data_IF_595604860982
#
_entry.id   IF_595604860982
#
_cell.length_a   1.000
_cell.length_b   1.000
_cell.length_c   1.000
_cell.angle_alpha   90.00
_cell.angle_beta   90.00
_cell.angle_gamma   90.00
#
_symmetry.space_group_name_H-M   'P 1'
#
loop_
_entity.id
_entity.type
_entity.pdbx_description
1 polymer ?
#
# COMPACT_ATOMS: atom_id res chain seq x y z
N UNK A 1 -13.46 -10.35 6.18
CA UNK A 1 -14.24 -10.37 5.14
C UNK A 1 -15.51 -11.03 5.73
N UNK A 2 -16.92 -10.14 5.11
CA UNK A 2 -18.11 -11.09 4.74
C UNK A 2 -19.03 -10.83 4.11
N UNK A 3 -19.89 -11.84 3.30
CA UNK A 3 -20.74 -12.17 2.32
C UNK A 3 -21.17 -10.62 1.99
N UNK A 4 -21.42 -9.71 2.70
CA UNK A 4 -22.33 -8.51 2.87
C UNK A 4 -21.09 -7.50 1.89
N UNK A 5 -19.99 -7.14 2.36
CA UNK A 5 -18.68 -7.00 1.68
C UNK A 5 -18.31 -7.38 0.37
N UNK A 6 -18.90 -8.36 -0.31
CA UNK A 6 -18.26 -9.17 -0.97
C UNK A 6 -19.01 -8.55 -2.18
N UNK A 7 -20.75 -8.58 -2.00
CA UNK A 7 -21.78 -8.55 -2.69
C UNK A 7 -21.54 -6.89 -2.98
N UNK A 8 -21.23 -5.74 -2.21
CA UNK A 8 -20.98 -4.48 -2.03
C UNK A 8 -19.68 -3.90 -3.32
N UNK A 9 -18.58 -4.97 -3.11
CA UNK A 9 -17.58 -5.11 -3.85
C UNK A 9 -17.09 -6.17 -5.23
N UNK A 10 -17.88 -6.90 -5.44
CA UNK A 10 -17.77 -8.18 -5.82
C UNK A 10 -16.94 -8.24 -7.45
N UNK A 11 -17.21 -6.41 -8.22
CA UNK A 11 -17.09 -5.85 -9.38
C UNK A 11 -15.61 -5.76 -9.64
N UNK A 12 -14.91 -6.87 -10.78
CA UNK A 12 -13.43 -6.75 -11.02
C UNK A 12 -12.93 -7.89 -10.70
N UNK A 13 -13.45 -8.86 -9.97
CA UNK A 13 -12.87 -10.21 -8.86
C UNK A 13 -13.05 -11.29 -9.17
N UNK A 14 -12.04 -11.86 -10.02
CA UNK A 14 -12.32 -13.51 -9.45
C UNK A 14 -11.82 -13.96 -8.67
N UNK A 15 -12.85 -15.34 -8.32
CA UNK A 15 -12.84 -16.04 -7.17
C UNK A 15 -12.84 -17.30 -7.04
N UNK A 16 -12.00 -17.97 -5.89
CA UNK A 16 -12.13 -19.50 -6.30
C UNK A 16 -12.62 -20.00 -4.72
N UNK A 17 -13.30 -21.49 -5.09
CA UNK A 17 -13.33 -22.06 -3.44
C UNK A 17 -12.29 -22.29 -2.34
N UNK A 18 -11.57 -21.73 -2.66
CA UNK A 18 -10.06 -21.95 -1.77
C UNK A 18 -9.47 -23.42 -1.54
N UNK A 19 -8.72 -23.38 -0.53
CA UNK A 19 -8.11 -24.75 -0.18
C UNK A 19 -8.92 -25.54 1.10
N UNK A 20 -8.45 -26.11 1.71
CA UNK A 20 -9.50 -27.13 2.51
C UNK A 20 -10.01 -26.00 3.93
N UNK A 21 -9.86 -25.13 3.77
CA UNK A 21 -10.00 -23.87 4.80
C UNK A 21 -11.40 -23.30 3.91
N UNK A 22 -11.73 -23.23 3.21
CA UNK A 22 -12.30 -22.36 2.33
C UNK A 22 -14.15 -23.05 2.44
N UNK A 23 -15.33 -22.27 2.81
CA UNK A 23 -16.63 -22.66 2.54
C UNK A 23 -16.80 -24.23 2.06
N UNK A 24 -16.63 -24.25 0.90
CA UNK A 24 -17.47 -25.74 0.21
C UNK A 24 -16.97 -26.82 0.56
N UNK A 25 -14.92 -26.81 0.57
CA UNK A 25 -14.22 -28.12 1.17
C UNK A 25 -14.96 -27.94 2.52
N UNK A 26 -14.64 -27.31 3.59
CA UNK A 26 -15.53 -27.19 5.49
C UNK A 26 -16.58 -28.18 4.90
N UNK A 27 -17.48 -27.36 4.60
CA UNK A 27 -18.90 -28.37 4.46
C UNK A 27 -18.60 -29.67 3.70
N UNK A 28 -18.06 -30.28 2.69
CA UNK A 28 -18.26 -31.23 2.03
C UNK A 28 -17.35 -32.16 3.30
N UNK A 29 -16.29 -31.76 4.09
CA UNK A 29 -15.52 -32.61 5.01
C UNK A 29 -16.78 -33.02 5.98
N UNK A 30 -17.49 -32.12 6.80
CA UNK A 30 -18.75 -32.25 7.47
C UNK A 30 -19.81 -33.07 6.99
N UNK A 31 -19.34 -33.59 6.06
CA UNK A 31 -20.87 -34.15 5.10
C UNK A 31 -21.94 -33.53 5.14
N UNK A 32 -22.12 -32.27 4.57
CA UNK A 32 -22.92 -31.69 4.08
C UNK A 32 -22.48 -31.36 2.77
N UNK A 33 -23.05 -32.52 1.67
CA UNK A 33 -23.13 -32.12 0.48
C UNK A 33 -24.16 -30.86 0.00
N UNK A 34 -25.31 -30.97 0.54
CA UNK A 34 -26.04 -29.92 -0.17
C UNK A 34 -25.69 -28.68 0.20
N UNK A 35 -24.56 -28.30 2.08
CA UNK A 35 -24.45 -27.25 2.31
C UNK A 35 -23.67 -26.52 1.14
N UNK A 36 -22.37 -27.48 0.35
CA UNK A 36 -21.68 -27.09 -0.12
C UNK A 36 -21.83 -26.86 -1.38
N UNK A 37 -22.95 -27.33 -2.02
CA UNK A 37 -23.73 -26.63 -3.16
C UNK A 37 -24.34 -25.24 -3.33
N UNK A 38 -25.06 -25.43 -1.88
CA UNK A 38 -25.73 -24.02 -1.68
C UNK A 38 -24.74 -22.88 -1.75
N UNK A 39 -23.42 -23.33 -1.11
CA UNK A 39 -22.37 -21.89 -1.32
C UNK A 39 -21.95 -21.64 -2.53
N UNK A 40 -21.71 -22.38 -3.30
CA UNK A 40 -21.21 -22.94 -4.66
C UNK A 40 -21.70 -21.95 -5.48
N UNK A 41 -23.27 -21.90 -5.44
CA UNK A 41 -24.27 -21.78 -6.25
C UNK A 41 -24.19 -20.23 -5.49
N UNK A 42 -24.22 -19.44 -4.80
CA UNK A 42 -24.08 -18.40 -4.33
C UNK A 42 -22.74 -17.62 -4.81
N UNK A 43 -22.06 -18.29 -5.14
CA UNK A 43 -20.73 -17.76 -5.54
C UNK A 43 -20.57 -17.66 -7.10
N UNK A 44 -21.10 -18.28 -7.42
CA UNK A 44 -21.53 -18.67 -9.03
C UNK A 44 -22.83 -17.59 -9.44
N UNK A 45 -23.32 -17.66 -8.77
CA UNK A 45 -24.41 -16.27 -9.26
C UNK A 45 -23.85 -14.93 -8.68
N UNK A 46 -23.19 -15.11 -7.91
CA UNK A 46 -22.56 -12.99 -7.37
C UNK A 46 -21.39 -12.84 -8.89
N UNK A 47 -20.66 -14.24 -8.92
CA UNK A 47 -19.33 -13.49 -9.91
C UNK A 47 -19.08 -14.68 -11.46
N UNK A 48 -20.58 -15.46 -11.71
CA UNK A 48 -20.46 -15.54 -12.62
C UNK A 48 -19.84 -16.41 -13.39
N UNK A 49 -18.93 -16.46 -14.50
CA UNK A 49 -17.67 -16.80 -14.90
C UNK A 49 -16.45 -16.98 -14.52
N UNK A 50 -16.50 -15.69 -13.31
CA UNK A 50 -15.41 -15.58 -12.20
C UNK A 50 -15.57 -16.13 -11.56
N UNK A 51 -16.16 -17.40 -11.00
CA UNK A 51 -15.67 -17.91 -10.44
C UNK A 51 -15.04 -19.48 -10.82
N UNK A 52 -14.72 -19.67 -9.89
CA UNK A 52 -13.87 -21.20 -10.10
C UNK A 52 -14.09 -22.16 -8.67
N UNK A 53 -13.83 -23.45 -8.86
CA UNK A 53 -14.08 -24.43 -8.18
C UNK A 53 -12.62 -24.54 -8.16
N UNK A 54 -11.45 -24.61 -7.03
CA UNK A 54 -10.17 -25.07 -6.37
C UNK A 54 -9.91 -26.54 -5.91
N UNK A 55 -9.06 -27.20 -7.40
CA UNK A 55 -8.64 -28.48 -6.85
C UNK A 55 -7.05 -28.46 -6.05
N UNK A 56 -6.46 -28.61 -5.10
CA UNK A 56 -5.43 -28.87 -4.64
C UNK A 56 -4.97 -30.22 -4.30
N UNK A 57 -3.55 -30.35 -3.97
CA UNK A 57 -3.11 -31.71 -3.07
C UNK A 57 -1.59 -32.19 -2.46
N UNK A 58 -1.87 -31.80 -1.73
CA UNK A 58 -0.39 -32.02 -0.82
C UNK A 58 -0.40 -33.54 0.18
N UNK A 59 -1.28 -34.63 -0.88
CA UNK A 59 -1.13 -36.02 -0.06
C UNK A 59 -2.01 -36.33 1.46
N UNK A 60 -2.94 -35.06 1.34
CA UNK A 60 -3.93 -35.43 2.58
C UNK A 60 -5.06 -35.89 2.58
N UNK A 61 -5.49 -37.03 3.37
CA UNK A 61 -6.79 -37.67 3.12
C UNK A 61 -7.65 -36.93 2.68
N UNK A 62 -8.14 -36.29 3.39
CA UNK A 62 -9.32 -35.04 3.45
C UNK A 62 -9.28 -34.58 1.78
N UNK A 63 -7.86 -34.30 1.34
CA UNK A 63 -8.48 -34.09 -0.25
C UNK A 63 -8.80 -34.95 -1.47
N UNK A 64 -8.76 -36.51 -0.87
CA UNK A 64 -9.12 -37.27 -1.68
C UNK A 64 -10.68 -37.77 -1.51
N UNK A 65 -11.11 -37.18 -0.29
CA UNK A 65 -12.68 -36.72 -0.59
C UNK A 65 -13.09 -35.54 -1.20
N UNK A 66 -12.61 -34.28 -0.56
CA UNK A 66 -12.56 -32.79 -1.46
C UNK A 66 -12.78 -32.78 -2.63
N UNK A 67 -11.26 -33.02 -3.50
CA UNK A 67 -11.40 -32.99 -4.61
C UNK A 67 -12.24 -33.63 -5.67
N UNK A 68 -13.22 -34.84 -5.04
CA UNK A 68 -14.05 -35.63 -6.40
C UNK A 68 -15.43 -34.97 -5.81
N UNK A 69 -16.07 -34.94 -4.96
CA UNK A 69 -16.94 -33.96 -4.29
C UNK A 69 -17.08 -32.72 -5.23
N UNK A 70 -15.72 -31.82 -5.07
CA UNK A 70 -15.98 -30.71 -6.32
C UNK A 70 -16.14 -30.65 -7.38
N UNK A 71 -15.28 -31.83 -8.00
CA UNK A 71 -15.98 -32.23 -9.38
C UNK A 71 -16.97 -32.62 -9.86
N UNK A 72 -17.97 -33.53 -8.87
CA UNK A 72 -19.31 -33.68 -9.15
C UNK A 72 -20.03 -31.95 -8.77
N UNK A 73 -20.17 -30.99 -7.88
CA UNK A 73 -20.53 -30.09 -7.56
C UNK A 73 -20.05 -29.22 -8.95
N UNK A 74 -18.57 -28.97 -9.53
CA UNK A 74 -18.62 -28.49 -10.80
C UNK A 74 -19.26 -28.79 -11.94
N UNK A 75 -19.47 -30.00 -12.18
CA UNK A 75 -20.39 -30.42 -13.38
C UNK A 75 -22.02 -30.03 -12.90
N UNK A 76 -22.75 -29.93 -11.36
CA UNK A 76 -23.98 -30.01 -11.38
C UNK A 76 -24.23 -28.45 -11.66
N UNK A 77 -23.54 -27.40 -11.48
CA UNK A 77 -23.23 -26.05 -11.69
C UNK A 77 -23.05 -25.38 -12.42
N UNK A 78 -21.84 -26.35 -13.54
CA UNK A 78 -21.95 -25.67 -14.09
C UNK A 78 -20.24 -24.85 -14.20
N UNK A 79 -19.66 -24.74 -13.30
CA UNK A 79 -18.51 -24.36 -12.90
C UNK A 79 -17.08 -24.26 -12.90
N UNK A 80 -16.23 -24.17 -13.71
CA UNK A 80 -15.17 -24.36 -14.07
C UNK A 80 -14.17 -25.07 -12.97
N UNK A 81 -13.29 -25.82 -13.01
CA UNK A 81 -12.06 -26.39 -12.15
C UNK A 81 -10.75 -25.76 -12.46
N UNK A 82 -10.06 -24.93 -11.36
CA UNK A 82 -8.93 -24.41 -11.72
C UNK A 82 -7.83 -25.31 -10.39
N UNK A 83 -6.62 -25.78 -10.98
CA UNK A 83 -5.84 -26.62 -10.13
C UNK A 83 -4.71 -25.22 -9.61
N UNK A 84 -4.26 -25.37 -8.57
CA UNK A 84 -3.89 -24.69 -7.80
C UNK A 84 -3.18 -25.69 -6.22
N UNK A 85 -1.69 -24.89 -6.10
CA UNK A 85 -0.65 -25.90 -4.86
C UNK A 85 -0.68 -25.28 -3.74
N UNK A 86 -1.38 -23.78 -3.16
CA UNK A 86 -1.16 -23.18 -2.19
C UNK A 86 0.18 -22.32 -1.95
N UNK A 87 1.03 -22.49 -3.17
CA UNK A 87 2.69 -22.31 -2.39
C UNK A 87 3.10 -21.32 -0.94
N UNK A 88 3.93 -21.59 -0.32
CA UNK A 88 4.55 -21.15 0.56
C UNK A 88 5.82 -20.78 0.40
N UNK A 89 6.40 -21.35 -0.33
CA UNK A 89 8.03 -21.32 -0.22
C UNK A 89 8.40 -21.86 -1.60
N UNK A 90 9.75 -21.34 -2.20
CA UNK A 90 9.95 -21.75 -3.51
C UNK A 90 10.08 -22.64 -4.15
N UNK A 91 11.51 -23.69 -3.44
CA UNK A 91 11.67 -24.78 -4.21
C UNK A 91 11.47 -25.85 -3.18
N UNK A 92 11.30 -27.09 -3.19
CA UNK A 92 10.90 -28.37 -2.34
C UNK A 92 11.84 -28.78 -1.05
N UNK A 93 12.97 -27.84 -1.01
CA UNK A 93 14.36 -28.03 -0.64
C UNK A 93 14.09 -26.89 0.91
N UNK A 94 12.94 -26.17 0.47
CA UNK A 94 13.22 -25.10 1.61
C UNK A 94 12.13 -25.77 2.63
N UNK A 95 11.21 -26.28 2.91
CA UNK A 95 10.58 -26.86 3.70
C UNK A 95 10.94 -26.94 5.13
N UNK A 96 12.08 -27.22 5.32
CA UNK A 96 12.59 -26.88 6.86
C UNK A 96 12.94 -25.25 7.00
N UNK A 97 13.71 -24.32 6.24
CA UNK A 97 13.15 -23.09 6.65
C UNK A 97 12.26 -22.80 6.60
N UNK A 98 10.69 -23.13 6.26
CA UNK A 98 9.50 -22.54 6.21
C UNK A 98 8.73 -23.13 7.78
N UNK A 99 9.38 -24.60 8.24
CA UNK A 99 8.72 -24.94 9.26
C UNK A 99 9.79 -24.16 10.58
N UNK A 100 10.82 -23.92 10.39
CA UNK A 100 11.27 -22.93 11.47
C UNK A 100 10.72 -21.65 11.62
N UNK A 101 10.32 -20.99 10.13
CA UNK A 101 9.49 -20.05 9.92
C UNK A 101 8.47 -19.98 10.91
N UNK A 102 7.59 -20.50 10.87
CA UNK A 102 5.88 -20.96 11.53
C UNK A 102 6.65 -21.79 12.86
N UNK A 103 7.81 -21.79 13.30
CA UNK A 103 7.59 -21.84 14.63
C UNK A 103 8.10 -21.13 15.36
N UNK A 104 8.98 -20.11 14.70
CA UNK A 104 9.17 -18.70 15.04
C UNK A 104 7.89 -17.66 15.28
N UNK A 105 6.72 -18.17 14.45
CA UNK A 105 5.68 -17.34 14.47
C UNK A 105 4.67 -17.75 15.84
N UNK A 106 4.72 -18.47 16.21
CA UNK A 106 3.59 -19.76 16.99
C UNK A 106 4.66 -19.44 18.48
N UNK A 107 6.00 -18.98 18.52
CA UNK A 107 6.50 -19.40 19.93
C UNK A 107 6.76 -21.11 20.00
N UNK A 108 7.19 -21.77 18.80
CA UNK A 108 7.41 -23.03 19.67
C UNK A 108 8.58 -23.82 19.04
N UNK A 109 8.91 -24.75 19.55
CA UNK A 109 10.24 -25.59 19.23
C UNK A 109 10.30 -26.27 18.08
N UNK A 110 10.96 -26.48 17.11
CA UNK A 110 11.29 -27.74 16.13
C UNK A 110 11.25 -28.88 16.54
N UNK A 111 11.83 -28.96 18.07
CA UNK A 111 11.27 -30.53 18.98
C UNK A 111 10.23 -30.49 19.17
N UNK A 112 8.99 -29.87 19.40
CA UNK A 112 8.19 -30.12 19.89
C UNK A 112 6.87 -30.66 18.47
N UNK A 113 6.27 -31.96 19.03
CA UNK A 113 5.56 -32.74 17.86
C UNK A 113 4.40 -32.11 17.82
N UNK A 114 3.70 -31.27 18.71
CA UNK A 114 2.11 -31.07 18.53
C UNK A 114 2.63 -29.42 18.06
N UNK A 115 2.89 -29.22 16.85
CA UNK A 115 3.14 -27.73 16.14
C UNK A 115 2.59 -27.38 14.60
N UNK A 116 2.46 -26.75 14.33
CA UNK A 116 2.01 -25.90 12.98
C UNK A 116 2.90 -26.70 12.34
N UNK A 117 2.78 -27.42 11.43
CA UNK A 117 3.79 -28.17 10.21
C UNK A 117 2.99 -28.28 8.96
N UNK A 118 3.48 -27.87 8.05
CA UNK A 118 2.72 -28.29 6.48
C UNK A 118 3.78 -29.62 6.03
N UNK A 119 2.57 -30.31 5.22
CA UNK A 119 2.93 -31.59 4.18
C UNK A 119 4.49 -31.58 3.96
N UNK A 120 5.09 -30.66 3.10
CA UNK A 120 6.53 -30.04 2.66
C UNK A 120 6.23 -30.09 1.20
N UNK A 121 4.83 -30.48 0.57
CA UNK A 121 4.71 -30.19 -0.97
C UNK A 121 4.40 -28.71 -1.74
N UNK A 122 4.13 -27.75 -0.72
CA UNK A 122 3.50 -26.48 -0.89
C UNK A 122 4.48 -25.50 -1.14
N UNK A 123 5.69 -25.97 -2.59
CA UNK A 123 6.34 -25.31 -3.01
C UNK A 123 5.79 -24.85 -4.69
N UNK A 124 6.45 -24.27 -5.51
CA UNK A 124 6.22 -23.83 -6.67
C UNK A 124 6.61 -24.81 -7.68
N UNK A 125 5.57 -25.71 -7.91
CA UNK A 125 5.66 -27.17 -8.88
C UNK A 125 5.72 -27.01 -10.34
N UNK A 126 6.18 -27.28 -11.03
CA UNK A 126 6.07 -27.37 -12.59
C UNK A 126 4.47 -27.97 -12.94
N UNK A 127 4.64 -27.94 -14.39
CA UNK A 127 3.24 -27.93 -14.56
C UNK A 127 3.51 -29.74 -15.11
N UNK A 128 4.30 -30.39 -14.67
CA UNK A 128 4.50 -31.62 -14.84
C UNK A 128 3.96 -32.15 -13.50
N UNK A 129 4.88 -31.89 -12.72
CA UNK A 129 5.01 -32.60 -11.19
C UNK A 129 2.96 -31.92 -11.04
N UNK A 130 2.40 -31.11 -11.01
CA UNK A 130 1.18 -30.93 -11.06
C UNK A 130 0.25 -31.85 -11.49
N UNK A 131 0.35 -32.18 -12.78
CA UNK A 131 -0.71 -33.24 -13.75
C UNK A 131 -0.35 -34.93 -12.62
N UNK A 132 0.90 -34.99 -12.22
CA UNK A 132 0.66 -36.25 -11.47
C UNK A 132 -0.07 -36.06 -10.31
N UNK A 133 -0.16 -35.05 -9.67
CA UNK A 133 -0.42 -34.86 -8.13
C UNK A 133 -1.91 -35.88 -8.05
N UNK A 134 -2.89 -35.80 -8.98
CA UNK A 134 -4.07 -36.03 -8.82
C UNK A 134 -4.79 -37.55 -9.26
N UNK A 135 -3.27 -38.01 -9.53
CA UNK A 135 -3.78 -39.31 -10.49
C UNK A 135 -4.96 -40.63 -9.77
N UNK A 136 -4.32 -40.47 -8.40
CA UNK A 136 -4.90 -41.49 -7.75
C UNK A 136 -6.63 -41.55 -7.39
N UNK A 137 -7.13 -40.04 -8.02
CA UNK A 137 -8.84 -39.81 -7.46
C UNK A 137 -9.22 -38.97 -8.22
N UNK A 138 -8.91 -38.45 -9.28
CA UNK A 138 -9.46 -37.58 -10.56
C UNK A 138 -8.86 -38.38 -11.61
N UNK A 139 -9.70 -37.79 -12.74
CA UNK A 139 -9.37 -38.45 -14.15
C UNK A 139 -8.32 -37.11 -14.76
N UNK A 140 -7.32 -37.90 -15.62
CA UNK A 140 -6.35 -36.68 -16.21
C UNK A 140 -7.02 -35.80 -16.71
N UNK A 141 -7.70 -36.31 -17.36
CA UNK A 141 -8.33 -35.41 -18.44
C UNK A 141 -9.19 -33.70 -17.66
N UNK A 142 -9.99 -34.14 -16.92
CA UNK A 142 -10.31 -32.92 -16.04
C UNK A 142 -8.72 -32.47 -15.26
N UNK A 143 -7.94 -32.58 -14.58
CA UNK A 143 -6.72 -32.30 -14.44
C UNK A 143 -6.12 -31.12 -15.80
N UNK A 144 -5.77 -31.56 -16.64
CA UNK A 144 -5.42 -31.30 -17.65
C UNK A 144 -6.40 -29.97 -18.14
N UNK A 145 -7.62 -30.00 -18.01
CA UNK A 145 -8.46 -29.12 -17.82
C UNK A 145 -8.24 -27.59 -16.90
N UNK A 146 -8.19 -28.35 -15.74
CA UNK A 146 -8.18 -27.56 -14.45
C UNK A 146 -6.61 -26.80 -14.37
N UNK A 147 -5.64 -27.35 -15.05
CA UNK A 147 -4.39 -26.75 -15.16
C UNK A 147 -4.52 -25.99 -16.36
N UNK A 148 -5.12 -25.87 -17.59
CA UNK A 148 -5.36 -25.10 -18.77
C UNK A 148 -6.41 -24.12 -18.46
N UNK A 149 -7.34 -24.04 -17.51
CA UNK A 149 -8.13 -23.04 -16.59
C UNK A 149 -7.22 -22.08 -15.95
N UNK A 150 -5.99 -22.19 -15.45
CA UNK A 150 -5.10 -21.65 -14.92
C UNK A 150 -4.55 -20.07 -15.99
N UNK A 151 -4.44 -20.75 -17.05
CA UNK A 151 -4.62 -19.80 -18.33
C UNK A 151 -4.99 -18.82 -19.09
N UNK A 152 -6.34 -18.99 -18.63
CA UNK A 152 -7.95 -19.00 -19.02
C UNK A 152 -7.78 -17.39 -17.72
N UNK A 153 -7.37 -17.75 -16.43
CA UNK A 153 -7.67 -16.67 -15.03
C UNK A 153 -6.88 -15.94 -15.58
N UNK A 154 -5.20 -16.46 -16.04
CA UNK A 154 -4.25 -15.27 -16.21
C UNK A 154 -4.62 -14.42 -17.66
N UNK A 155 -5.19 -14.79 -18.01
CA UNK A 155 -5.51 -14.15 -19.75
C UNK A 155 -7.03 -12.94 -19.44
N UNK A 156 -6.91 -13.20 -18.05
CA UNK A 156 -8.39 -11.91 -17.48
C UNK A 156 -7.76 -11.18 -17.03
N UNK A 157 -6.82 -11.56 -16.41
CA UNK A 157 -5.70 -10.22 -15.85
C UNK A 157 -5.41 -8.79 -16.47
N UNK A 158 -5.97 -7.86 -16.40
CA UNK A 158 -5.83 -6.50 -16.86
C UNK A 158 -4.36 -5.82 -16.38
N UNK A 159 -3.66 -5.21 -17.36
CA UNK A 159 -2.01 -4.14 -16.52
C UNK A 159 -2.84 -3.13 -15.56
N UNK A 160 -1.91 -3.84 -13.92
CA UNK A 160 -2.40 -2.63 -12.92
C UNK A 160 -1.09 -2.16 -12.51
N UNK A 161 -0.99 -0.55 -12.23
CA UNK A 161 0.07 0.42 -11.62
C UNK A 161 -0.15 0.07 -10.32
N UNK A 162 0.08 -0.54 -10.01
CA UNK A 162 0.51 -0.05 -8.11
C UNK A 162 0.86 1.05 -7.69
N UNK A 163 1.61 2.05 -8.63
CA UNK A 163 2.10 3.26 -7.94
C UNK A 163 1.22 4.56 -8.62
N UNK A 164 0.70 5.03 -8.44
CA UNK A 164 -0.02 5.94 -8.35
C UNK A 164 0.65 7.74 -8.78
N UNK A 165 0.38 8.35 -9.58
CA UNK A 165 0.86 9.53 -9.59
C UNK A 165 0.69 10.63 -8.35
N UNK A 166 2.00 11.71 -8.31
CA UNK A 166 1.68 11.83 -6.73
C UNK A 166 0.75 12.75 -6.87
N UNK A 167 -0.25 12.52 -5.83
CA UNK A 167 -1.38 13.54 -5.48
C UNK A 167 -1.11 15.02 -4.63
N UNK A 168 -1.40 15.54 -5.13
CA UNK A 168 -0.85 16.96 -3.50
C UNK A 168 -2.63 17.25 -3.92
N UNK A 169 -3.08 17.67 -2.40
CA UNK A 169 -3.63 17.76 -1.76
C UNK A 169 -4.49 19.19 -2.49
N UNK A 170 -5.90 19.26 -2.51
CA UNK A 170 -6.79 20.71 -2.91
C UNK A 170 -6.52 21.92 -1.68
N UNK A 171 -5.84 23.09 -1.96
CA UNK A 171 -5.95 23.81 -0.63
C UNK A 171 -7.12 24.69 -1.06
N UNK A 172 -7.90 25.16 -0.18
CA UNK A 172 -9.15 26.25 -0.11
C UNK A 172 -8.35 27.45 0.05
N UNK A 173 -8.44 27.91 -1.44
CA UNK A 173 -8.35 29.47 -1.26
C UNK A 173 -9.70 29.98 -1.19
N UNK A 174 -9.18 31.92 -0.41
CA UNK A 174 -10.33 32.39 -0.52
C UNK A 174 -11.19 32.98 -1.64
N UNK A 175 -12.22 33.68 -1.57
CA UNK A 175 -12.82 33.49 -2.67
C UNK A 175 -12.04 34.90 -3.17
N UNK A 176 -11.99 35.37 -4.70
CA UNK A 176 -11.36 36.23 -5.16
C UNK A 176 -10.27 35.92 -5.70
N UNK A 177 -9.41 35.06 -4.99
CA UNK A 177 -8.05 34.22 -4.95
C UNK A 177 -8.08 33.05 -5.99
N UNK A 178 -7.26 32.79 -7.30
CA UNK A 178 -6.72 31.84 -7.60
C UNK A 178 -5.34 31.17 -6.56
N UNK A 179 -5.03 29.54 -7.02
CA UNK A 179 -4.14 29.02 -5.99
C UNK A 179 -2.63 29.94 -6.56
N UNK A 180 -2.29 30.39 -7.55
CA UNK A 180 -0.96 31.32 -7.55
C UNK A 180 -1.42 32.65 -7.11
N UNK A 181 -2.41 33.13 -7.46
CA UNK A 181 -2.68 34.53 -6.89
C UNK A 181 -2.44 34.42 -5.02
N UNK A 182 -3.08 33.77 -3.99
CA UNK A 182 -2.76 33.36 -3.38
C UNK A 182 -1.75 33.28 -2.16
N UNK A 183 -1.18 32.42 -3.00
CA UNK A 183 0.28 31.97 -2.99
C UNK A 183 1.16 33.15 -2.82
N UNK A 184 1.22 33.90 -3.72
CA UNK A 184 2.13 35.03 -4.22
C UNK A 184 1.98 36.08 -2.86
N UNK A 185 0.57 36.04 -2.63
CA UNK A 185 0.64 37.10 -1.75
C UNK A 185 1.20 36.94 -0.33
N UNK A 186 0.94 35.20 0.11
CA UNK A 186 0.94 34.83 1.84
C UNK A 186 2.86 35.02 1.22
N UNK A 187 3.48 34.69 0.10
CA UNK A 187 4.82 34.72 -0.02
C UNK A 187 5.19 36.38 0.83
N UNK A 188 4.81 37.11 -0.39
CA UNK A 188 5.08 38.90 -0.15
C UNK A 188 4.66 39.34 1.41
N UNK A 189 3.61 39.19 2.10
CA UNK A 189 3.58 39.34 3.14
C UNK A 189 3.87 38.98 4.31
N UNK A 190 4.68 37.52 3.69
CA UNK A 190 5.62 36.50 4.96
C UNK A 190 6.83 37.61 5.14
N UNK A 191 7.56 37.59 3.91
CA UNK A 191 8.68 38.41 3.49
C UNK A 191 8.80 39.83 4.32
N UNK A 192 7.23 40.48 3.95
CA UNK A 192 7.31 41.85 4.81
C UNK A 192 7.57 41.77 6.37
N UNK A 193 6.82 40.51 6.63
CA UNK A 193 6.60 40.75 8.47
C UNK A 193 8.27 39.98 9.34
N UNK A 194 8.94 39.16 8.09
CA UNK A 194 10.09 38.80 8.69
C UNK A 194 11.07 39.93 8.40
N UNK A 195 11.00 40.99 7.84
CA UNK A 195 11.85 41.99 7.62
C UNK A 195 11.33 43.37 8.84
N UNK A 196 9.62 42.64 9.00
CA UNK A 196 9.34 44.01 10.26
C UNK A 196 9.22 45.22 9.59
N UNK A 197 9.24 45.14 7.93
CA UNK A 197 8.46 46.71 7.14
C UNK A 197 7.21 46.68 7.04
N UNK A 198 6.67 47.98 6.47
CA UNK A 198 5.20 48.44 6.06
C UNK A 198 4.95 48.35 5.04
N UNK A 199 5.79 47.86 3.91
CA UNK A 199 5.37 47.60 2.53
C UNK A 199 6.61 46.70 1.80
N UNK A 200 5.60 46.40 0.62
CA UNK A 200 6.88 45.36 0.02
C UNK A 200 7.75 45.95 -0.70
N UNK A 201 7.62 47.60 -0.74
CA UNK A 201 8.40 48.64 -1.68
C UNK A 201 9.79 48.89 -1.01
N UNK A 202 9.58 48.58 0.64
CA UNK A 202 10.85 48.81 1.41
C UNK A 202 12.01 47.67 1.24
N UNK A 203 11.48 46.46 0.53
CA UNK A 203 12.24 45.22 0.43
C UNK A 203 13.54 45.70 -0.65
N UNK A 204 14.87 45.47 -0.06
CA UNK A 204 15.95 45.06 -1.24
C UNK A 204 15.63 44.60 -2.38
N UNK A 205 16.13 45.04 -3.39
CA UNK A 205 15.76 44.71 -4.97
C UNK A 205 16.42 43.16 -5.04
N UNK A 206 17.53 42.89 -4.55
CA UNK A 206 18.44 41.79 -5.17
C UNK A 206 17.15 40.58 -4.18
N UNK A 207 16.50 40.93 -3.34
CA UNK A 207 15.45 40.00 -2.29
C UNK A 207 14.56 39.87 -3.01
N UNK A 208 14.19 40.87 -3.72
CA UNK A 208 12.69 40.86 -4.80
C UNK A 208 12.96 39.91 -6.02
N UNK A 209 14.03 40.66 -6.61
CA UNK A 209 14.22 39.69 -7.82
C UNK A 209 14.76 38.18 -7.49
N UNK A 210 14.73 37.81 -6.37
CA UNK A 210 15.18 36.38 -5.96
C UNK A 210 14.00 35.99 -5.54
N UNK A 211 13.32 36.10 -4.94
CA UNK A 211 11.50 36.08 -4.71
C UNK A 211 10.88 36.06 -5.86
N UNK A 212 10.75 37.00 -6.94
CA UNK A 212 9.73 36.35 -7.62
C UNK A 212 10.40 35.30 -8.67
N UNK A 213 12.07 35.29 -8.67
CA UNK A 213 12.52 34.04 -9.69
C UNK A 213 11.91 32.84 -9.34
N UNK A 214 12.09 32.15 -7.64
CA UNK A 214 11.45 31.36 -6.70
C UNK A 214 9.81 31.23 -7.13
N UNK A 215 9.18 32.02 -6.62
CA UNK A 215 7.35 32.51 -6.84
C UNK A 215 7.19 31.58 -8.12
N UNK A 216 7.48 32.38 -9.33
CA UNK A 216 7.37 32.12 -10.86
C UNK A 216 8.05 30.89 -11.01
N UNK A 217 9.22 29.81 -10.83
CA UNK A 217 9.49 28.43 -11.34
C UNK A 217 8.65 27.45 -10.25
N UNK A 218 8.20 27.89 -8.75
CA UNK A 218 7.50 27.09 -8.37
C UNK A 218 6.10 26.36 -8.88
N UNK A 219 5.49 27.72 -9.26
CA UNK A 219 4.43 28.07 -10.19
C UNK A 219 4.39 27.08 -11.56
N UNK A 220 5.58 27.26 -12.79
CA UNK A 220 5.51 26.48 -13.94
C UNK A 220 5.45 24.73 -13.20
N UNK A 221 6.73 24.49 -11.97
CA UNK A 221 6.32 23.24 -11.76
C UNK A 221 5.11 22.50 -10.85
N UNK A 222 4.22 24.04 -11.11
CA UNK A 222 2.87 23.33 -10.37
C UNK A 222 3.08 23.00 -8.97
N UNK A 223 3.66 23.47 -7.86
CA UNK A 223 3.82 23.38 -6.29
C UNK A 223 3.27 24.60 -5.40
N UNK A 224 2.58 25.32 -5.79
CA UNK A 224 1.86 26.57 -5.46
C UNK A 224 0.95 25.91 -3.80
N UNK A 225 0.30 24.95 -4.24
CA UNK A 225 -0.58 24.19 -3.26
C UNK A 225 0.03 23.19 -2.11
N UNK A 226 1.34 23.05 -2.58
CA UNK A 226 2.21 22.12 -1.47
C UNK A 226 2.77 23.18 -0.85
N UNK A 227 3.38 24.64 -1.81
CA UNK A 227 3.75 25.49 -0.48
C UNK A 227 2.81 25.90 0.73
N UNK A 228 1.24 26.24 0.26
CA UNK A 228 0.73 26.53 0.39
C UNK A 228 -0.16 25.53 2.11
N UNK A 229 -0.10 24.58 1.58
CA UNK A 229 0.11 23.09 2.64
C UNK A 229 0.50 22.88 3.83
N UNK A 230 1.82 23.02 3.48
CA UNK A 230 3.21 23.33 4.43
C UNK A 230 3.38 24.41 5.34
N UNK A 231 3.18 25.88 4.88
CA UNK A 231 3.10 27.44 5.28
C UNK A 231 1.42 26.80 5.97
N UNK A 232 0.69 26.60 5.70
CA UNK A 232 -0.91 26.78 6.62
C UNK A 232 -0.86 25.90 8.33
N UNK A 233 -0.11 24.48 7.84
CA UNK A 233 0.34 23.71 9.11
C UNK A 233 1.39 24.13 10.15
N UNK A 234 2.31 24.48 9.62
CA UNK A 234 3.21 25.79 9.97
C UNK A 234 3.20 26.86 11.23
N UNK A 235 2.26 27.54 10.37
CA UNK A 235 1.34 28.68 10.47
C UNK A 235 0.63 28.56 11.74
N UNK A 236 -0.19 27.28 11.44
CA UNK A 236 -1.19 26.53 12.52
C UNK A 236 -0.43 26.36 13.88
N UNK A 237 0.63 25.64 13.65
CA UNK A 237 1.95 25.33 14.95
C UNK A 237 1.98 26.55 15.61
N UNK A 238 2.47 27.53 15.25
CA UNK A 238 3.17 28.86 15.61
C UNK A 238 1.69 29.93 16.21
N UNK A 239 0.61 29.76 15.53
CA UNK A 239 -0.20 30.24 16.34
C UNK A 239 -1.13 29.91 17.79
N UNK A 240 -0.64 28.77 17.75
CA UNK A 240 -1.20 27.51 18.49
C UNK A 240 0.25 27.49 20.05
N UNK A 241 1.44 28.01 19.94
CA UNK A 241 2.49 28.32 20.56
C UNK A 241 3.39 26.26 20.56
N UNK A 242 3.23 26.04 19.17
CA UNK A 242 3.91 24.79 18.89
C UNK A 242 5.02 25.16 18.48
N UNK A 243 6.03 24.37 19.58
CA UNK A 243 7.64 25.12 18.71
C UNK A 243 7.76 24.31 17.20
N UNK A 244 8.54 25.20 16.41
CA UNK A 244 8.95 24.64 15.31
C UNK A 244 10.44 24.87 14.97
N UNK A 245 10.87 23.47 14.73
CA UNK A 245 12.04 24.19 14.31
C UNK A 245 12.78 24.96 13.25
N UNK A 246 14.10 25.14 12.88
CA UNK A 246 14.72 25.84 12.10
C UNK A 246 14.15 25.80 10.42
N UNK A 247 13.83 24.07 10.10
CA UNK A 247 13.61 23.90 9.08
C UNK A 247 14.99 23.16 8.83
N UNK A 248 14.95 21.91 8.10
CA UNK A 248 15.91 21.02 7.68
C UNK A 248 15.99 21.01 6.25
N UNK A 249 17.48 20.02 5.89
CA UNK A 249 17.45 20.13 4.46
C UNK A 249 17.61 20.72 3.52
N UNK A 250 17.57 20.90 2.18
CA UNK A 250 17.53 21.52 1.23
C UNK A 250 16.55 22.94 1.14
N UNK A 251 15.64 22.50 1.80
CA UNK A 251 14.18 23.62 1.81
C UNK A 251 15.16 24.83 2.74
N UNK A 252 15.82 24.86 3.14
CA UNK A 252 16.88 26.23 3.98
C UNK A 252 17.29 27.40 2.52
N UNK A 253 17.28 26.49 1.82
CA UNK A 253 18.08 27.80 0.08
C UNK A 253 16.89 28.07 -0.28
N UNK A 254 15.61 28.05 -0.30
CA UNK A 254 14.52 29.07 -0.80
C UNK A 254 13.76 30.36 0.07
N UNK A 255 14.25 31.44 -0.54
CA UNK A 255 13.43 32.68 0.37
C UNK A 255 12.00 32.33 -0.23
N UNK A 256 11.11 31.65 -0.71
CA UNK A 256 9.97 32.27 -0.46
C UNK A 256 9.87 30.60 1.02
N UNK A 257 10.47 29.65 1.20
CA UNK A 257 10.19 28.92 2.12
C UNK A 257 10.66 29.97 3.69
N UNK A 258 11.59 30.38 3.56
CA UNK A 258 12.11 31.73 4.68
C UNK A 258 10.71 32.74 5.08
N UNK A 259 10.06 33.18 4.06
CA UNK A 259 9.29 33.76 4.06
C UNK A 259 7.58 33.34 4.35
N UNK A 260 7.51 32.35 3.72
CA UNK A 260 6.44 31.71 4.35
C UNK A 260 6.45 31.01 6.05
N UNK A 261 8.05 31.03 6.25
CA UNK A 261 8.68 30.74 7.75
C UNK A 261 8.39 28.93 7.44
N UNK A 262 8.56 28.40 6.58
CA UNK A 262 8.93 27.09 6.78
C UNK A 262 10.52 26.80 7.10
N UNK A 263 10.96 27.61 7.01
CA UNK A 263 12.47 27.96 7.26
C UNK A 263 12.66 29.34 8.35
N UNK A 264 13.39 29.01 9.00
CA UNK A 264 13.71 30.14 9.38
C UNK A 264 15.41 30.95 9.33
N UNK A 265 16.14 30.23 8.19
CA UNK A 265 17.80 30.69 7.84
C UNK A 265 17.04 31.31 6.26
N UNK A 266 17.85 32.75 7.17
CA UNK A 266 17.48 33.99 5.48
C UNK A 266 18.75 33.04 4.70
N UNK A 267 18.37 32.49 3.22
CA UNK A 267 19.14 32.05 2.08
C UNK A 267 20.25 32.75 1.58
N UNK A 268 19.59 34.02 1.18
CA UNK A 268 20.43 35.39 0.36
C UNK A 268 21.36 36.24 1.50
N UNK A 269 21.31 36.27 2.77
CA UNK A 269 22.10 36.83 3.48
C UNK A 269 23.15 35.25 3.71
N UNK A 270 23.09 34.19 4.02
CA UNK A 270 24.02 33.04 4.02
C UNK A 270 24.16 32.32 2.80
N UNK A 271 23.83 33.23 1.29
CA UNK A 271 24.29 32.54 -0.13
C UNK A 271 23.89 31.44 0.16
N UNK A 272 22.67 31.01 0.13
CA UNK A 272 22.41 29.03 -0.02
C UNK A 272 21.71 29.55 -1.36
N UNK A 273 21.93 28.20 -1.93
CA UNK A 273 21.50 28.30 -3.43
C UNK A 273 19.85 27.28 -3.71
N UNK A 274 19.36 27.83 -4.20
CA UNK A 274 17.58 27.71 -4.50
C UNK A 274 17.54 26.09 -5.12
N UNK A 275 18.32 26.51 -6.31
CA UNK A 275 18.77 25.19 -7.07
C UNK A 275 19.27 23.79 -6.84
N UNK A 276 19.94 24.17 -5.35
CA UNK A 276 20.04 22.88 -4.44
C UNK A 276 18.62 22.21 -4.01
N UNK A 277 17.35 22.94 -3.52
CA UNK A 277 16.35 22.33 -3.61
C UNK A 277 15.00 21.90 -4.72
N UNK A 278 15.11 23.21 -5.40
CA UNK A 278 14.32 22.81 -6.81
C UNK A 278 15.04 22.94 -8.05
N UNK A 279 15.36 22.03 -8.56
CA UNK A 279 16.02 21.96 -9.72
C UNK A 279 15.03 22.02 -11.19
N UNK A 280 15.94 23.81 -11.99
CA UNK A 280 14.61 23.65 -13.06
C UNK A 280 14.33 22.49 -13.91
N UNK A 281 15.83 21.92 -14.25
CA UNK A 281 15.74 20.60 -15.48
C UNK A 281 15.41 19.45 -14.95
N UNK A 282 14.87 19.40 -13.55
CA UNK A 282 13.74 18.24 -12.96
C UNK A 282 13.26 18.14 -12.21
N UNK A 283 12.10 17.81 -12.94
CA UNK A 283 10.46 17.96 -12.21
C UNK A 283 9.71 17.04 -11.45
N UNK A 284 11.09 16.80 -10.07
CA UNK A 284 11.04 15.96 -9.16
C UNK A 284 10.84 16.52 -7.91
N UNK A 285 9.22 16.13 -6.94
CA UNK A 285 8.42 16.69 -5.66
C UNK A 285 9.46 17.03 -5.15
N UNK A 286 9.12 18.30 -4.03
CA UNK A 286 10.34 18.51 -3.45
C UNK A 286 10.29 17.83 -1.99
N UNK A 287 10.82 17.84 -1.30
CA UNK A 287 10.70 17.20 -0.26
C UNK A 287 10.94 18.27 1.56
N UNK A 288 9.97 18.78 1.73
CA UNK A 288 9.65 19.65 2.86
C UNK A 288 10.03 18.90 4.04
N UNK A 289 10.73 18.70 4.80
CA UNK A 289 11.00 18.25 6.39
C UNK A 289 10.39 19.25 7.26
N UNK A 290 9.94 19.16 8.23
CA UNK A 290 9.24 20.19 9.68
C UNK A 290 9.66 19.28 10.94
N UNK A 291 10.34 19.75 11.67
CA UNK A 291 10.94 19.23 13.76
C UNK A 291 9.79 20.29 14.00
N UNK A 292 9.24 19.21 14.96
CA UNK A 292 7.65 19.80 15.91
C UNK A 292 8.39 18.98 17.02
N UNK A 293 7.62 19.94 17.77
CA UNK A 293 8.11 19.21 19.51
C UNK A 293 7.10 17.89 19.16
N UNK A 294 7.96 16.72 20.35
CA UNK A 294 7.37 15.59 20.46
C UNK A 294 6.23 15.45 20.73
N UNK A 295 5.58 16.34 21.95
CA UNK A 295 4.74 16.24 23.35
C UNK A 295 3.66 16.60 22.08
N UNK A 296 3.54 17.68 21.07
CA UNK A 296 2.37 18.06 20.38
C UNK A 296 2.44 18.28 19.14
N UNK A 297 3.35 17.22 18.65
CA UNK A 297 3.30 16.85 16.62
C UNK A 297 2.07 16.14 16.45
N UNK A 298 1.49 15.72 17.65
CA UNK A 298 -0.18 15.19 16.94
C UNK A 298 -1.12 15.60 16.97
N UNK A 299 -1.10 17.23 17.75
CA UNK A 299 -2.46 18.06 17.32
C UNK A 299 -2.04 18.84 15.94
N UNK A 300 -0.78 18.88 15.46
CA UNK A 300 -0.67 18.98 13.89
C UNK A 300 -0.86 18.50 13.29
N UNK A 301 -0.88 17.04 13.21
CA UNK A 301 -1.32 15.69 12.63
C UNK A 301 -3.02 15.95 12.59
N UNK A 302 -3.40 15.94 13.54
CA UNK A 302 -4.80 16.32 13.68
C UNK A 302 -5.64 17.39 12.86
N UNK A 303 -4.81 18.77 12.95
CA UNK A 303 -5.46 19.56 12.02
C UNK A 303 -5.28 19.51 10.52
N UNK A 304 -3.93 18.84 10.10
CA UNK A 304 -3.88 17.95 9.13
C UNK A 304 -4.79 17.53 8.04
N UNK A 305 -5.17 16.23 9.40
CA UNK A 305 -6.12 15.67 9.10
C UNK A 305 -7.74 15.68 8.87
N UNK A 306 -8.16 16.90 9.42
CA UNK A 306 -9.21 17.35 9.60
C UNK A 306 -9.62 18.59 8.43
N UNK A 307 -8.51 19.41 8.46
CA UNK A 307 -8.47 20.42 7.36
C UNK A 307 -8.46 20.09 5.38
N UNK A 308 -6.76 19.47 5.63
CA UNK A 308 -6.54 19.02 4.12
C UNK A 308 -7.08 17.81 3.83
N UNK A 309 -8.13 16.41 4.25
CA UNK A 309 -8.14 15.17 4.01
C UNK A 309 -9.37 15.07 4.05
N UNK A 310 -10.12 15.24 3.08
CA UNK A 310 -11.82 14.80 3.04
C UNK A 310 -11.50 13.30 3.17
N UNK A 311 -10.49 12.52 2.74
CA UNK A 311 -10.89 10.75 2.78
C UNK A 311 -9.48 10.44 3.39
N UNK A 312 -9.27 10.36 4.47
CA UNK A 312 -8.15 9.50 5.17
C UNK A 312 -6.74 9.78 5.11
N UNK A 313 -6.18 10.83 6.57
CA UNK A 313 -5.05 10.52 6.45
C UNK A 313 -4.41 9.20 7.18
N UNK A 314 -3.37 8.95 6.64
CA UNK A 314 -2.85 7.67 6.68
C UNK A 314 -1.73 7.44 7.24
N UNK A 315 -0.95 7.35 8.61
CA UNK A 315 0.69 7.23 9.02
C UNK A 315 1.44 6.27 7.84
N UNK A 316 2.29 6.35 7.17
CA UNK A 316 3.04 5.46 6.25
C UNK A 316 3.29 4.47 7.18
N UNK A 317 3.21 2.93 7.01
CA UNK A 317 3.45 1.82 7.52
C UNK A 317 4.77 1.33 7.58
N UNK A 318 6.22 1.50 8.44
CA UNK A 318 7.18 1.14 8.25
C UNK A 318 6.91 -0.59 8.04
N UNK A 319 7.75 -1.04 6.95
CA UNK A 319 7.91 -2.11 6.73
C UNK A 319 9.12 -2.56 7.68
N UNK A 320 9.49 -3.45 8.61
CA UNK A 320 10.99 -3.82 9.16
C UNK A 320 11.13 -5.05 8.63
N UNK A 321 12.44 -4.80 8.09
CA UNK A 321 12.94 -6.03 7.72
C UNK A 321 13.59 -6.88 8.81
N UNK A 322 13.97 -7.92 8.69
CA UNK A 322 14.91 -8.36 10.20
C UNK A 322 16.26 -8.41 9.80
N UNK A 323 16.98 -8.05 11.24
CA UNK A 323 18.07 -7.82 10.65
C UNK A 323 19.20 -8.39 11.02
N UNK A 324 20.09 -8.78 10.55
CA UNK A 324 21.12 -10.43 10.24
C UNK A 324 20.72 -11.06 11.73
N UNK A 325 21.74 -10.12 12.49
CA UNK A 325 21.46 -10.98 14.34
C UNK A 325 20.43 -10.99 14.46
N UNK A 326 19.22 -10.15 14.55
CA UNK A 326 17.51 -11.12 15.20
C UNK A 326 17.42 -12.37 14.19
N UNK A 327 18.12 -12.69 12.82
CA UNK A 327 17.34 -13.77 12.31
C UNK A 327 18.02 -14.79 13.14
N UNK A 328 19.27 -14.86 13.38
CA UNK A 328 20.09 -15.87 13.98
C UNK A 328 19.79 -16.37 15.56
N UNK A 329 19.33 -14.61 16.55
CA UNK A 329 18.68 -15.56 17.66
C UNK A 329 17.25 -15.88 17.00
N UNK A 330 16.22 -15.45 16.23
CA UNK A 330 15.34 -16.33 16.24
C UNK A 330 15.54 -17.92 15.68
N UNK A 331 16.24 -17.85 14.79
CA UNK A 331 16.89 -19.48 14.84
C UNK A 331 17.39 -20.26 15.89
N UNK A 332 18.34 -19.72 16.61
CA UNK A 332 18.76 -20.53 17.64
C UNK A 332 17.81 -20.68 18.87
N UNK A 333 16.67 -19.90 19.01
CA UNK A 333 15.53 -19.97 19.50
C UNK A 333 14.35 -20.54 19.62
N UNK A 334 14.65 -21.26 18.25
CA UNK A 334 13.64 -22.10 17.31
C UNK A 334 13.47 -23.59 17.59
#
# INVERSE_FOLDING_TARGET
MNKAVLEQYHEGLIVTSACLGGEVPQAILQGKPEAARKIARWYKELFGDDYYLEIQDHGLKEERVVNPEILKIARELDIKIVATNDSHFVGCNDVEAHDALLCIQTGKLISEEKRLRYTGTEYLKSADEMRVLFQDHLPQEIVDEAIANTLEVADKIEEYHVLSEPRIPDYPVPEGHTMYSYFVEQTRLGLIDRFKLNNYEEITQEYRDRLEYEIELMHEMGFDAYFLVVWDYIKYARDNNIPVGPGRGSAAGSLVAYALGITNIDPVHHGLLFERFLNPERKSMPDIDTDFCIDRRSDVIDYVTENMVKSGSRRLLPTTAWPRRRCLKMWRGC
#
